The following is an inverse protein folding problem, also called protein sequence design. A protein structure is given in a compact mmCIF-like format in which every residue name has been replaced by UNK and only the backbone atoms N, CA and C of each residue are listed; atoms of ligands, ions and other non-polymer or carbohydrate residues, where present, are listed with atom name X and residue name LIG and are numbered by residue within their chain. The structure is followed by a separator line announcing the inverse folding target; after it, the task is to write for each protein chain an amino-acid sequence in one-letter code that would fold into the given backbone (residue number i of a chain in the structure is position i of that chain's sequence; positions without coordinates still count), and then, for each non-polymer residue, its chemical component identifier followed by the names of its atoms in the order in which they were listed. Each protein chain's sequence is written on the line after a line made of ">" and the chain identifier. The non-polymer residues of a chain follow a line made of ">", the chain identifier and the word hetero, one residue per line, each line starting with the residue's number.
data_IF_600586172054
#
_entry.id   IF_600586172054
#
_cell.length_a   1.000
_cell.length_b   1.000
_cell.length_c   1.000
_cell.angle_alpha   90.00
_cell.angle_beta   90.00
_cell.angle_gamma   90.00
#
_symmetry.space_group_name_H-M   'P 1'
#
loop_
_entity.id
_entity.type
_entity.pdbx_description
1 polymer ?
#
# COMPACT_ATOMS: atom_id res chain seq x y z
N UNK A 1 9.50 -56.18 -22.56
CA UNK A 1 9.20 -55.34 -23.59
C UNK A 1 8.06 -54.49 -22.37
N UNK A 2 8.65 -54.00 -21.47
CA UNK A 2 8.34 -52.95 -20.21
C UNK A 2 8.02 -52.32 -21.14
N UNK A 3 6.39 -51.69 -21.73
CA UNK A 3 5.63 -50.49 -21.77
C UNK A 3 5.53 -49.31 -20.58
N UNK A 4 6.72 -48.83 -20.55
CA UNK A 4 6.93 -47.30 -20.33
C UNK A 4 6.27 -46.04 -21.43
N UNK A 5 5.12 -45.84 -21.28
CA UNK A 5 4.15 -45.12 -22.31
C UNK A 5 3.80 -43.87 -20.66
N UNK A 6 5.06 -43.60 -21.03
CA UNK A 6 5.41 -42.20 -20.01
C UNK A 6 4.26 -40.49 -21.11
N UNK A 7 3.01 -41.02 -20.61
CA UNK A 7 2.10 -39.60 -20.52
C UNK A 7 2.85 -38.15 -19.75
N UNK A 8 3.49 -37.25 -20.05
CA UNK A 8 3.12 -36.40 -19.06
C UNK A 8 1.93 -36.01 -18.87
N UNK A 9 1.28 -36.30 -17.17
CA UNK A 9 0.04 -35.71 -16.94
C UNK A 9 0.25 -34.07 -17.22
N UNK A 10 -0.55 -33.49 -17.22
CA UNK A 10 -0.47 -32.12 -17.28
C UNK A 10 -0.63 -31.66 -15.73
N UNK A 11 0.90 -31.26 -15.42
CA UNK A 11 0.75 -31.01 -14.08
C UNK A 11 -0.51 -30.13 -13.93
N UNK A 12 -0.70 -30.15 -12.81
CA UNK A 12 -1.90 -28.72 -11.98
C UNK A 12 -1.36 -27.31 -11.64
N UNK A 13 -1.30 -26.28 -12.43
CA UNK A 13 -0.47 -25.41 -11.89
C UNK A 13 -0.28 -24.95 -10.27
N UNK A 14 0.68 -25.49 -9.97
CA UNK A 14 1.34 -26.12 -8.80
C UNK A 14 2.43 -24.71 -8.44
N UNK A 15 1.71 -23.49 -8.32
CA UNK A 15 3.41 -22.22 -7.96
C UNK A 15 2.94 -21.09 -8.13
N UNK A 16 1.57 -20.87 -7.89
CA UNK A 16 1.31 -19.35 -7.45
C UNK A 16 0.37 -19.58 -6.18
N UNK A 17 0.02 -20.33 -5.62
CA UNK A 17 -0.29 -20.59 -4.15
C UNK A 17 0.59 -19.43 -2.94
N UNK A 18 0.90 -19.17 -3.02
CA UNK A 18 2.50 -18.80 -1.81
C UNK A 18 2.60 -17.18 -2.15
N UNK A 19 1.94 -16.66 -2.94
CA UNK A 19 1.48 -15.00 -2.95
C UNK A 19 0.27 -14.86 -2.53
N UNK A 20 -0.43 -15.57 -2.01
CA UNK A 20 -1.97 -15.39 -1.63
C UNK A 20 -1.95 -15.25 0.17
N UNK A 21 -0.64 -14.97 0.20
CA UNK A 21 -0.41 -14.47 1.78
C UNK A 21 0.15 -13.07 2.40
N UNK A 22 -0.05 -12.00 1.25
CA UNK A 22 -0.41 -10.74 1.27
C UNK A 22 -1.29 -10.19 0.14
N UNK A 23 -2.37 -10.51 0.72
CA UNK A 23 -3.71 -9.91 -0.19
C UNK A 23 -3.15 -8.06 -0.34
N UNK A 24 -2.75 -8.36 -2.14
CA UNK A 24 -2.30 -6.81 -2.57
C UNK A 24 -2.79 -5.79 -1.53
N UNK A 25 -1.47 -4.75 -0.82
CA UNK A 25 -1.72 -4.35 0.30
C UNK A 25 -2.94 -3.40 -0.12
N UNK A 26 -2.52 -3.05 -1.16
CA UNK A 26 -3.85 -1.68 -2.26
C UNK A 26 -5.01 -2.09 -2.34
N UNK A 27 -5.24 -3.47 -2.36
CA UNK A 27 -6.81 -3.87 -2.24
C UNK A 27 -7.00 -4.04 -0.54
N UNK A 28 -6.27 -3.90 -0.14
CA UNK A 28 -6.47 -4.05 1.81
C UNK A 28 -6.37 -2.29 2.35
N UNK A 29 -6.10 -1.53 1.62
CA UNK A 29 -5.86 -0.06 1.86
C UNK A 29 -7.47 0.16 1.43
N UNK A 30 -8.42 0.82 2.39
CA UNK A 30 -9.48 0.88 2.09
C UNK A 30 -8.98 2.80 2.40
N UNK A 31 -9.90 3.22 1.34
CA UNK A 31 -9.68 4.76 1.03
C UNK A 31 -10.06 5.51 2.81
N UNK A 32 -10.96 5.02 3.45
CA UNK A 32 -10.70 5.51 4.80
C UNK A 32 -9.39 5.75 5.63
N UNK A 33 -8.41 4.42 5.72
CA UNK A 33 -7.40 4.42 5.88
C UNK A 33 -6.66 5.29 5.41
N UNK A 34 -6.41 5.41 3.78
CA UNK A 34 -5.51 6.35 3.17
C UNK A 34 -5.56 8.00 3.90
N UNK A 35 -7.16 8.38 4.21
CA UNK A 35 -7.62 9.43 4.39
C UNK A 35 -6.95 9.75 6.01
N UNK A 36 -7.44 8.89 6.77
CA UNK A 36 -6.81 8.93 8.01
C UNK A 36 -5.33 9.12 8.22
N UNK A 37 -4.31 8.32 7.18
CA UNK A 37 -2.81 8.55 6.91
C UNK A 37 -2.73 9.68 6.96
N UNK A 38 -3.30 10.33 5.76
CA UNK A 38 -2.83 12.01 5.38
C UNK A 38 -3.64 13.39 6.50
N UNK A 39 -5.06 12.87 7.66
CA UNK A 39 -4.50 13.42 8.64
C UNK A 39 -3.85 13.38 9.67
N UNK A 40 -3.00 12.13 10.29
CA UNK A 40 -1.92 11.98 11.39
C UNK A 40 -0.67 12.89 10.24
N UNK A 41 -0.23 12.93 8.96
CA UNK A 41 0.50 13.62 8.25
C UNK A 41 0.68 15.09 8.48
N UNK A 42 -1.15 15.79 8.28
CA UNK A 42 -1.08 16.78 8.75
C UNK A 42 -1.08 17.77 9.47
N UNK A 43 -1.79 16.25 11.06
CA UNK A 43 -1.44 16.91 12.57
C UNK A 43 -0.11 16.74 12.83
N UNK A 44 1.10 15.98 12.40
CA UNK A 44 2.00 15.97 12.42
C UNK A 44 3.09 17.25 12.02
N UNK A 45 2.59 17.36 10.55
CA UNK A 45 3.03 18.97 10.17
C UNK A 45 2.62 19.99 10.93
N UNK A 46 1.73 20.00 11.56
CA UNK A 46 1.25 21.27 11.98
C UNK A 46 1.49 21.52 13.37
N UNK A 47 1.87 19.93 14.22
CA UNK A 47 2.57 19.95 15.48
C UNK A 47 4.14 20.76 15.74
N UNK A 48 4.62 20.36 14.41
CA UNK A 48 5.82 20.44 14.03
C UNK A 48 6.30 22.18 13.75
N UNK A 49 4.95 22.53 12.85
CA UNK A 49 5.33 24.01 12.17
C UNK A 49 4.81 24.66 13.56
N UNK A 50 5.15 24.84 14.71
CA UNK A 50 4.63 25.87 16.21
C UNK A 50 4.78 27.27 15.57
N UNK A 51 3.71 27.84 14.71
CA UNK A 51 3.78 29.35 13.94
C UNK A 51 2.86 29.35 13.19
N UNK A 52 2.37 27.94 12.74
CA UNK A 52 1.69 28.41 10.56
C UNK A 52 0.26 29.00 11.20
N UNK A 53 -0.10 30.05 10.37
CA UNK A 53 -1.34 30.63 10.66
C UNK A 53 -2.12 29.83 9.56
N UNK A 54 -3.25 30.21 10.25
CA UNK A 54 -4.90 29.67 9.68
C UNK A 54 -4.72 29.64 8.13
N UNK A 55 -3.28 30.67 7.32
CA UNK A 55 -3.81 30.79 5.89
C UNK A 55 -2.84 29.50 5.33
N UNK A 56 -2.18 29.12 6.29
CA UNK A 56 -1.08 27.94 5.75
C UNK A 56 -1.59 26.54 5.62
N UNK A 57 -2.88 26.41 6.48
CA UNK A 57 -3.87 25.05 6.95
C UNK A 57 -3.73 24.15 4.76
N UNK A 58 -4.37 25.18 4.23
CA UNK A 58 -4.84 24.38 3.08
C UNK A 58 -3.43 24.20 1.70
N UNK A 59 -2.42 24.76 2.34
CA UNK A 59 -1.32 24.19 1.68
C UNK A 59 -0.65 22.81 2.62
N UNK A 60 -1.08 23.13 3.76
CA UNK A 60 -0.43 21.75 4.33
C UNK A 60 -1.75 20.48 4.34
N UNK A 61 -2.52 20.82 3.93
CA UNK A 61 -3.64 19.55 3.52
C UNK A 61 -3.23 19.43 2.63
N UNK A 62 -3.27 19.88 1.07
CA UNK A 62 -2.50 19.71 -0.19
C UNK A 62 -1.37 18.96 -0.13
N UNK A 63 -0.22 19.15 1.03
CA UNK A 63 1.28 18.48 1.06
C UNK A 63 0.76 17.49 1.61
N UNK A 64 0.10 17.48 2.75
CA UNK A 64 -0.69 15.64 3.21
C UNK A 64 -0.96 14.79 2.25
N UNK A 65 -1.87 15.20 1.53
CA UNK A 65 -2.84 14.66 0.40
C UNK A 65 -1.57 14.52 -0.54
N UNK A 66 -0.76 15.26 -0.80
CA UNK A 66 0.03 14.66 -2.17
C UNK A 66 1.67 14.08 -1.40
N UNK A 67 1.77 14.24 -0.47
CA UNK A 67 2.53 12.83 0.48
C UNK A 67 2.67 11.87 0.88
N UNK A 68 0.91 11.43 1.06
CA UNK A 68 0.34 10.23 1.28
C UNK A 68 0.16 9.82 -0.03
N UNK A 69 -0.45 10.43 -1.19
CA UNK A 69 -0.38 9.76 -2.47
C UNK A 69 1.04 9.22 -3.23
N UNK A 70 2.01 10.12 -3.04
CA UNK A 70 3.34 9.64 -3.34
C UNK A 70 3.93 8.76 -2.70
N UNK A 71 3.65 8.15 -1.57
CA UNK A 71 4.03 7.11 -0.75
C UNK A 71 2.97 5.48 -1.32
N UNK A 72 1.85 6.32 -1.49
CA UNK A 72 0.97 5.15 -1.87
C UNK A 72 1.46 4.82 -3.36
N UNK A 73 1.51 5.11 -3.95
CA UNK A 73 2.23 4.91 -5.16
C UNK A 73 3.51 4.97 -5.38
N UNK A 74 4.85 4.85 -4.41
CA UNK A 74 6.17 4.43 -4.45
C UNK A 74 6.01 3.27 -3.69
N UNK A 75 5.10 2.95 -2.67
CA UNK A 75 5.31 1.76 -1.72
C UNK A 75 5.10 0.40 -2.52
N UNK A 76 5.75 -0.48 -2.16
CA UNK A 76 5.42 -1.84 -2.97
C UNK A 76 4.97 -3.12 -1.70
N UNK A 77 4.72 -2.34 0.08
CA UNK A 77 3.84 -3.26 1.06
C UNK A 77 3.57 -1.34 2.05
N UNK A 78 2.90 -2.39 2.90
CA UNK A 78 2.03 -1.31 4.28
C UNK A 78 3.14 -1.90 5.60
N UNK A 79 4.51 -2.17 5.73
CA UNK A 79 4.92 -2.51 6.70
C UNK A 79 4.95 -1.06 7.49
N UNK A 80 4.04 -1.06 8.29
CA UNK A 80 4.36 -0.19 9.66
C UNK A 80 5.11 -0.31 10.33
N UNK A 81 6.29 0.62 10.21
CA UNK A 81 7.49 0.47 10.97
C UNK A 81 7.52 1.09 12.70
#
# INVERSE_FOLDING_TARGET
>A
MDSDNGTPRPRPPQGDGFRAGQGDWRSQSLPCSRQEIAIKIFDTLKTHLSSSGQEELPELMKISAVFEENVYTSATSQVLV
#
